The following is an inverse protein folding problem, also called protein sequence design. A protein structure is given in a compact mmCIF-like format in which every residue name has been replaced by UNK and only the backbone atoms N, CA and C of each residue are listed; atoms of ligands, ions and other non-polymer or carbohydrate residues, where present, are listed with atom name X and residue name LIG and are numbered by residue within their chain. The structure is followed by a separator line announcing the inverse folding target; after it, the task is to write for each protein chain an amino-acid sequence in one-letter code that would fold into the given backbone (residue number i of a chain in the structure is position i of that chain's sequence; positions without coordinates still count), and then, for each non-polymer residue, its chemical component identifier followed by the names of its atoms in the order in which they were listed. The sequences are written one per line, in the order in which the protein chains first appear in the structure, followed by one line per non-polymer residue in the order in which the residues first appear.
data_IF_166181270518
#
_entry.id   IF_166181270518
#
_cell.length_a   1.000
_cell.length_b   1.000
_cell.length_c   1.000
_cell.angle_alpha   90.00
_cell.angle_beta   90.00
_cell.angle_gamma   90.00
#
_symmetry.space_group_name_H-M   'P 1'
#
loop_
_entity.id
_entity.type
_entity.pdbx_description
1 polymer ?
#
# COMPACT_ATOMS: atom_id res chain seq x y z
N UNK A 1 14.74 4.64 13.10
CA UNK A 1 14.80 3.37 12.98
C UNK A 1 13.87 2.94 11.96
N UNK A 2 12.68 3.62 12.12
CA UNK A 2 11.51 2.82 11.33
C UNK A 2 11.85 2.62 10.14
N UNK A 3 12.25 3.49 9.14
CA UNK A 3 13.09 3.41 7.43
C UNK A 3 13.39 2.79 7.80
N UNK A 4 14.89 2.25 8.28
CA UNK A 4 15.65 1.15 7.85
C UNK A 4 15.31 -0.02 8.15
N UNK A 5 13.84 -0.07 8.82
CA UNK A 5 13.51 -1.62 9.07
C UNK A 5 12.32 -1.77 7.72
N UNK A 6 11.67 -0.64 6.93
CA UNK A 6 10.95 -0.90 6.22
C UNK A 6 11.85 -1.25 4.92
N UNK A 7 12.73 -0.14 4.53
CA UNK A 7 14.03 -0.38 3.53
C UNK A 7 14.76 -2.07 3.72
N UNK A 8 14.67 -2.67 4.67
CA UNK A 8 15.22 -4.26 5.29
C UNK A 8 14.14 -4.94 4.93
N UNK A 9 12.95 -4.85 5.58
CA UNK A 9 11.66 -5.49 5.21
C UNK A 9 11.88 -5.45 3.29
N UNK A 10 12.09 -4.50 2.66
CA UNK A 10 11.80 -4.22 0.92
C UNK A 10 12.62 -5.46 0.68
N UNK A 11 14.10 -5.00 0.73
CA UNK A 11 14.98 -5.93 0.59
C UNK A 11 14.60 -7.38 0.60
N UNK A 12 14.84 -8.27 1.85
CA UNK A 12 14.35 -9.34 2.20
C UNK A 12 13.66 -9.94 1.27
N UNK A 13 11.95 -9.43 1.07
CA UNK A 13 10.81 -9.69 0.50
C UNK A 13 11.13 -9.40 -1.35
N UNK A 14 12.42 -9.21 -1.41
CA UNK A 14 12.90 -9.25 -3.27
C UNK A 14 13.20 -10.77 -3.09
N UNK A 15 14.12 -10.87 -2.33
CA UNK A 15 15.20 -12.22 -2.17
C UNK A 15 14.62 -13.25 -2.07
N UNK A 16 12.80 -13.20 -1.33
CA UNK A 16 11.94 -14.40 -1.13
C UNK A 16 11.63 -14.99 -2.33
N UNK A 17 11.06 -16.09 -2.39
CA UNK A 17 10.45 -16.42 -3.86
C UNK A 17 9.00 -15.91 -3.87
N UNK A 18 8.64 -15.66 -5.16
CA UNK A 18 7.64 -14.55 -5.09
C UNK A 18 7.57 -13.56 -4.91
N UNK A 19 8.79 -13.16 -4.68
CA UNK A 19 9.30 -11.54 -4.27
C UNK A 19 8.32 -10.40 -5.07
N UNK A 20 7.25 -10.33 -5.56
CA UNK A 20 7.04 -9.41 -6.71
C UNK A 20 6.71 -8.03 -5.76
N UNK A 21 6.82 -6.81 -6.87
CA UNK A 21 6.77 -5.75 -6.45
C UNK A 21 4.84 -5.87 -5.92
N UNK A 22 4.52 -6.29 -6.54
CA UNK A 22 2.98 -6.24 -6.22
C UNK A 22 2.22 -7.27 -6.66
N UNK A 23 0.56 -7.75 -6.12
CA UNK A 23 0.29 -9.14 -6.81
C UNK A 23 -0.78 -8.49 -7.42
N UNK A 24 -0.83 -7.24 -8.26
CA UNK A 24 -2.04 -6.67 -8.65
C UNK A 24 -1.41 -6.97 -10.50
N UNK A 25 -2.26 -7.05 -11.25
CA UNK A 25 -1.74 -6.96 -13.02
C UNK A 25 -1.33 -5.18 -13.06
N UNK A 26 0.10 -5.23 -12.82
CA UNK A 26 0.98 -3.81 -13.49
C UNK A 26 0.72 -3.50 -14.74
N UNK A 27 0.04 -4.01 -15.68
CA UNK A 27 -0.08 -3.46 -17.14
C UNK A 27 -0.79 -2.38 -17.49
N UNK A 28 -2.27 -1.70 -16.38
CA UNK A 28 -2.44 -0.95 -16.41
C UNK A 28 -3.19 -0.29 -15.24
N UNK A 29 -1.67 -0.01 -14.13
CA UNK A 29 -1.57 0.55 -13.14
C UNK A 29 -2.12 2.02 -13.04
N UNK A 30 -3.48 2.81 -12.51
CA UNK A 30 -3.39 3.93 -12.40
C UNK A 30 -2.82 4.73 -11.83
N UNK A 31 -3.53 4.77 -10.46
CA UNK A 31 -2.93 5.76 -9.28
C UNK A 31 -2.43 4.77 -8.07
N UNK A 32 -1.55 4.56 -7.28
CA UNK A 32 -0.95 3.99 -6.49
C UNK A 32 -1.08 4.79 -5.28
N UNK A 33 -1.14 4.04 -3.72
CA UNK A 33 -1.04 4.42 -2.65
C UNK A 33 -0.12 3.18 -1.65
N UNK A 34 1.02 4.26 -1.60
CA UNK A 34 1.79 2.88 -0.54
C UNK A 34 1.95 3.71 0.51
N UNK A 35 1.55 2.76 1.66
CA UNK A 35 1.23 3.36 2.69
C UNK A 35 2.48 3.11 3.84
N UNK A 36 3.04 3.52 4.45
CA UNK A 36 4.05 3.52 5.62
C UNK A 36 5.11 3.52 4.17
N UNK A 37 5.23 4.30 3.57
CA UNK A 37 6.62 4.31 2.27
C UNK A 37 7.83 4.39 2.86
N UNK A 38 8.16 4.71 4.09
CA UNK A 38 10.09 4.85 4.50
C UNK A 38 10.59 5.59 3.87
N UNK A 39 11.70 4.99 3.13
CA UNK A 39 12.67 5.68 2.45
C UNK A 39 11.98 6.35 1.03
N UNK A 40 10.71 4.97 0.33
CA UNK A 40 9.98 5.60 -0.79
C UNK A 40 10.78 4.70 -1.74
N UNK A 41 11.35 3.79 -1.54
CA UNK A 41 12.40 2.61 -2.26
C UNK A 41 11.66 2.00 -3.04
N UNK A 42 10.63 1.66 -2.44
CA UNK A 42 9.28 0.51 -2.99
C UNK A 42 8.61 1.06 -4.23
N UNK A 43 8.30 2.47 -4.07
CA UNK A 43 7.76 3.17 -4.85
C UNK A 43 8.29 3.94 -6.11
N UNK A 44 9.75 3.67 -5.71
CA UNK A 44 10.56 4.58 -6.57
C UNK A 44 10.92 2.47 -8.06
N UNK A 45 10.64 2.04 -7.07
CA UNK A 45 11.02 0.97 -7.82
C UNK A 45 9.70 -0.14 -8.85
N UNK A 46 8.73 0.83 -7.92
CA UNK A 46 7.40 0.30 -8.66
C UNK A 46 7.24 1.05 -10.00
N UNK A 47 7.26 2.43 -9.81
CA UNK A 47 7.31 2.93 -10.79
C UNK A 47 8.12 3.06 -12.20
N UNK A 48 9.42 2.41 -12.03
CA UNK A 48 10.15 2.03 -13.12
C UNK A 48 9.92 0.87 -13.31
N UNK A 49 8.78 -0.96 -12.69
CA UNK A 49 8.65 -1.40 -12.98
C UNK A 49 6.86 -1.26 -14.27
N UNK A 50 6.20 -0.36 -13.38
CA UNK A 50 5.11 0.04 -14.53
C UNK A 50 5.43 1.14 -15.51
N UNK A 51 6.75 1.06 -15.73
CA UNK A 51 7.14 2.54 -16.56
C UNK A 51 6.20 3.74 -16.21
N UNK A 52 5.96 4.09 -15.02
CA UNK A 52 5.42 5.17 -14.96
C UNK A 52 3.63 4.96 -14.98
N UNK A 53 3.26 4.60 -13.24
CA UNK A 53 1.64 4.44 -13.38
C UNK A 53 1.34 5.39 -13.87
N UNK A 54 0.02 5.47 -14.97
CA UNK A 54 -0.44 6.26 -15.41
C UNK A 54 -0.90 7.23 -14.45
N UNK A 55 -1.30 7.88 -13.53
CA UNK A 55 -1.54 8.75 -13.06
C UNK A 55 -0.65 9.06 -11.29
N UNK A 56 0.12 8.53 -11.51
CA UNK A 56 1.33 8.60 -10.32
C UNK A 56 1.51 7.52 -8.95
N UNK A 57 2.15 7.88 -8.34
CA UNK A 57 2.21 6.99 -6.86
C UNK A 57 2.76 7.85 -5.98
N UNK A 58 1.57 8.18 -5.18
CA UNK A 58 1.89 8.72 -3.94
C UNK A 58 2.72 7.72 -2.73
N UNK A 59 2.77 8.22 -1.70
CA UNK A 59 3.50 7.59 -0.20
C UNK A 59 2.64 8.56 0.66
N UNK A 60 2.25 7.45 1.80
CA UNK A 60 2.33 8.16 3.00
C UNK A 60 3.37 7.23 4.21
N UNK A 61 3.93 8.70 5.17
CA UNK A 61 4.07 8.27 5.94
C UNK A 61 4.31 9.17 7.54
N UNK A 62 4.35 8.66 8.63
CA UNK A 62 4.46 9.81 9.51
C UNK A 62 5.72 10.25 9.65
N UNK A 63 6.74 11.24 9.99
CA UNK A 63 7.35 11.69 9.60
C UNK A 63 8.32 11.68 7.75
N UNK A 64 9.04 12.43 7.79
CA UNK A 64 9.75 12.70 6.24
C UNK A 64 10.45 11.72 6.39
N UNK A 65 10.44 11.01 4.65
CA UNK A 65 11.18 10.17 3.94
C UNK A 65 12.65 10.75 4.45
N UNK A 66 13.10 11.73 4.65
CA UNK A 66 14.67 12.30 4.77
C UNK A 66 14.95 11.89 6.30
N UNK A 67 13.88 11.36 7.00
CA UNK A 67 14.28 11.59 8.59
C UNK A 67 15.12 10.71 8.93
N UNK A 68 16.53 10.82 9.22
CA UNK A 68 17.38 9.67 10.21
C UNK A 68 18.40 9.14 9.07
N UNK A 69 18.33 9.71 7.74
CA UNK A 69 18.95 9.60 6.89
C UNK A 69 20.42 10.04 6.40
N UNK A 70 21.06 9.80 6.17
CA UNK A 70 22.18 10.57 5.46
C UNK A 70 22.17 10.95 4.19
N UNK A 71 22.76 12.57 4.09
CA UNK A 71 22.49 12.95 2.70
C UNK A 71 22.50 12.44 1.48
N UNK A 72 23.72 11.23 1.50
CA UNK A 72 24.32 10.67 0.47
C UNK A 72 23.09 9.44 0.23
N UNK A 73 22.18 8.73 1.61
CA UNK A 73 21.01 8.51 1.21
C UNK A 73 19.82 8.42 0.46
N UNK A 74 20.09 9.62 0.06
CA UNK A 74 18.71 10.01 -0.47
C UNK A 74 18.42 10.05 -2.12
N UNK A 75 18.56 9.15 -2.60
CA UNK A 75 18.07 8.95 -4.13
C UNK A 75 17.25 10.20 -4.45
N UNK A 76 17.62 10.42 -5.82
CA UNK A 76 16.56 11.02 -6.61
C UNK A 76 15.52 10.30 -6.77
N UNK A 77 14.26 11.60 -6.65
CA UNK A 77 12.74 11.03 -6.71
C UNK A 77 11.92 11.28 -8.10
N UNK A 78 11.56 10.05 -8.55
CA UNK A 78 11.03 9.94 -9.99
C UNK A 78 9.68 11.13 -10.15
N UNK A 79 9.71 12.19 -10.44
CA UNK A 79 8.82 13.11 -11.11
C UNK A 79 7.24 12.35 -10.84
N UNK A 80 6.70 11.13 -11.00
CA UNK A 80 5.69 10.66 -11.02
C UNK A 80 5.53 10.02 -9.35
N UNK A 81 6.58 10.15 -8.33
CA UNK A 81 6.24 9.58 -7.16
C UNK A 81 6.70 11.07 -6.07
N UNK A 82 5.38 11.30 -5.49
CA UNK A 82 5.06 12.15 -4.22
C UNK A 82 5.01 11.04 -3.32
N UNK A 83 5.71 12.13 -2.21
CA UNK A 83 5.40 11.71 -0.45
C UNK A 83 4.92 12.37 0.47
N UNK A 84 4.20 12.11 1.28
CA UNK A 84 3.56 13.39 2.07
C UNK A 84 3.45 12.86 3.71
N UNK A 85 3.92 13.52 4.25
CA UNK A 85 3.87 13.29 5.92
C UNK A 85 2.54 13.32 6.38
N UNK A 86 1.75 12.16 6.36
CA UNK A 86 0.71 11.94 6.66
C UNK A 86 0.22 10.36 7.11
N UNK A 87 -0.36 10.83 8.21
CA UNK A 87 -1.02 9.72 9.02
C UNK A 87 -1.74 8.57 7.89
N UNK A 88 -1.30 7.10 7.81
CA UNK A 88 -2.27 6.06 7.28
C UNK A 88 -3.59 5.86 7.85
N UNK A 89 -3.49 6.64 8.76
CA UNK A 89 -5.17 6.26 9.39
C UNK A 89 -5.78 6.77 9.39
N UNK A 90 -5.69 8.22 8.68
CA UNK A 90 -6.60 9.47 8.49
C UNK A 90 -7.14 9.28 7.53
N UNK A 91 -8.38 9.81 7.34
CA UNK A 91 -9.18 9.26 6.06
C UNK A 91 -8.77 10.54 4.72
N UNK A 92 -8.52 9.48 3.58
CA UNK A 92 -8.40 10.29 2.66
C UNK A 92 -9.05 11.12 1.53
N UNK A 93 -9.69 11.95 2.56
CA UNK A 93 -10.90 12.71 1.96
C UNK A 93 -10.03 13.97 1.13
N UNK A 94 -10.20 14.27 0.14
CA UNK A 94 -10.25 15.37 -0.88
C UNK A 94 -8.86 15.05 -1.51
N UNK A 95 -8.40 13.80 -1.29
CA UNK A 95 -7.21 12.92 -2.59
C UNK A 95 -7.84 12.57 -2.91
N UNK A 96 -7.29 12.05 -4.78
CA UNK A 96 -8.11 11.60 -5.81
C UNK A 96 -8.12 9.87 -5.09
N UNK A 97 -8.90 9.27 -5.95
CA UNK A 97 -9.28 7.97 -5.71
C UNK A 97 -7.90 7.46 -6.22
N UNK A 98 -7.53 5.38 -5.05
CA UNK A 98 -6.45 5.39 -5.55
C UNK A 98 -6.80 3.66 -6.55
N UNK A 99 -5.95 3.19 -7.89
CA UNK A 99 -6.73 2.01 -8.07
C UNK A 99 -5.90 1.04 -7.50
N UNK A 100 -4.75 1.36 -6.96
CA UNK A 100 -3.81 0.04 -5.77
C UNK A 100 -3.58 0.92 -4.77
N UNK A 101 -3.55 0.50 -3.47
CA UNK A 101 -3.61 0.61 -2.26
C UNK A 101 -2.31 -0.64 -1.87
N UNK A 102 -1.32 -0.19 -1.12
CA UNK A 102 -0.27 -1.49 -0.78
C UNK A 102 0.04 -0.88 0.88
N UNK A 103 -0.66 -2.32 1.67
CA UNK A 103 -0.33 -1.58 2.95
C UNK A 103 0.39 -2.87 3.67
N UNK A 104 1.15 -3.49 2.42
CA UNK A 104 2.20 -4.80 3.07
C UNK A 104 2.62 -4.73 4.57
N UNK A 105 3.60 -3.79 4.40
CA UNK A 105 3.90 -3.29 6.27
C UNK A 105 3.40 -2.66 6.89
N UNK A 106 2.46 -2.81 6.92
CA UNK A 106 1.61 -1.85 8.60
C UNK A 106 1.50 -3.06 9.67
N UNK A 107 1.90 -4.13 9.66
CA UNK A 107 1.27 -5.52 10.38
C UNK A 107 1.49 -5.25 11.49
N UNK A 108 2.24 -4.18 11.97
CA UNK A 108 2.98 -4.01 13.55
C UNK A 108 2.51 -2.96 13.89
N UNK A 109 1.83 -1.47 12.79
CA UNK A 109 2.56 -0.46 13.83
C UNK A 109 0.33 0.09 13.26
N UNK A 110 -0.92 -0.92 12.92
CA UNK A 110 -2.11 -0.12 12.93
C UNK A 110 -2.84 -0.91 14.42
N UNK A 111 -3.38 0.62 14.81
CA UNK A 111 -3.96 0.71 15.98
C UNK A 111 -5.65 0.01 15.97
N UNK A 112 -6.01 0.11 15.01
CA UNK A 112 -7.34 -0.30 14.50
C UNK A 112 -7.27 -0.72 13.00
N UNK A 113 -7.75 -1.95 12.53
CA UNK A 113 -7.59 -2.52 11.39
C UNK A 113 -8.70 -2.37 10.81
N UNK A 114 -9.82 -2.12 11.40
CA UNK A 114 -11.27 -1.85 10.50
C UNK A 114 -11.21 -0.38 10.42
N UNK A 115 -11.01 0.67 10.92
CA UNK A 115 -10.93 1.62 10.21
C UNK A 115 -9.60 2.12 8.82
N UNK A 116 -8.67 1.33 9.28
CA UNK A 116 -7.59 1.30 7.94
C UNK A 116 -8.61 0.78 6.57
N UNK A 117 -9.24 -0.49 7.14
CA UNK A 117 -9.66 -1.29 5.83
C UNK A 117 -10.82 -0.12 5.75
N UNK A 118 -11.91 0.51 6.10
CA UNK A 118 -13.25 1.41 5.46
C UNK A 118 -12.36 2.77 5.16
N UNK A 119 -11.45 3.26 5.65
CA UNK A 119 -10.34 4.38 4.86
C UNK A 119 -9.86 4.56 3.82
N UNK A 120 -9.17 3.05 3.48
CA UNK A 120 -8.85 2.15 2.00
C UNK A 120 -10.38 2.56 1.14
N UNK A 121 -10.90 1.59 1.62
CA UNK A 121 -12.08 1.31 0.83
C UNK A 121 -12.56 2.61 0.19
N UNK A 122 -12.87 4.01 1.13
CA UNK A 122 -13.42 5.12 0.24
C UNK A 122 -12.48 5.44 -0.67
N UNK A 123 -11.37 5.46 -0.35
CA UNK A 123 -9.94 5.95 -1.20
C UNK A 123 -10.28 5.40 -2.46
N UNK A 124 -10.60 4.18 -2.53
CA UNK A 124 -10.59 3.58 -3.91
C UNK A 124 -11.08 4.36 -5.29
N UNK A 125 -10.85 3.52 -6.34
CA UNK A 125 -11.48 3.72 -7.56
C UNK A 125 -12.25 3.12 -7.87
N UNK A 126 -12.71 2.46 -9.00
CA UNK A 126 -14.14 1.41 -9.44
C UNK A 126 -13.09 0.37 -9.70
N UNK A 127 -13.09 -0.82 -8.98
CA UNK A 127 -12.10 -1.72 -9.73
C UNK A 127 -11.08 -1.82 -9.12
N UNK A 128 -10.65 -1.17 -7.63
CA UNK A 128 -9.31 -1.47 -7.23
C UNK A 128 -8.96 -2.04 -6.31
N UNK A 129 -7.97 -2.12 -6.09
CA UNK A 129 -7.37 -3.22 -5.38
C UNK A 129 -6.61 -2.78 -3.94
N UNK A 130 -6.97 -3.85 -2.61
CA UNK A 130 -5.82 -3.16 -1.45
C UNK A 130 -5.16 -4.52 -1.49
N UNK A 131 -3.81 -4.19 -1.26
CA UNK A 131 -3.24 -5.12 -0.89
C UNK A 131 -2.45 -4.98 0.55
N UNK A 132 -3.33 -6.19 1.33
CA UNK A 132 -3.41 -6.58 2.80
C UNK A 132 -2.37 -7.50 3.29
N UNK A 133 -1.26 -7.65 4.58
CA UNK A 133 -0.42 -8.54 5.15
C UNK A 133 -1.10 -9.44 5.28
N UNK A 134 -2.06 -9.82 6.00
CA UNK A 134 -2.97 -11.11 6.65
C UNK A 134 -3.95 -11.44 5.81
N UNK A 135 -4.53 -12.96 5.44
CA UNK A 135 -5.88 -13.38 5.51
C UNK A 135 -7.05 -12.59 7.07
N UNK A 136 -7.69 -11.82 6.78
CA UNK A 136 -8.30 -11.21 7.81
C UNK A 136 -9.68 -12.13 8.07
N UNK A 137 -8.93 -13.15 8.98
CA UNK A 137 -9.07 -14.62 9.39
C UNK A 137 -11.04 -14.48 10.49
N UNK A 138 -11.02 -12.93 10.89
CA UNK A 138 -11.62 -13.12 12.22
C UNK A 138 -12.57 -11.28 12.09
N UNK A 139 -13.10 -11.40 10.70
CA UNK A 139 -14.25 -10.40 10.71
C UNK A 139 -15.06 -11.02 9.68
N UNK A 140 -16.16 -10.50 9.60
CA UNK A 140 -17.52 -10.91 8.44
C UNK A 140 -16.84 -10.67 7.20
N UNK A 141 -15.75 -10.01 6.59
CA UNK A 141 -15.07 -10.24 5.28
C UNK A 141 -14.60 -11.63 4.74
N UNK A 142 -14.34 -12.28 5.76
CA UNK A 142 -14.00 -13.67 5.33
C UNK A 142 -14.93 -14.61 4.45
N UNK A 143 -16.05 -14.31 4.70
CA UNK A 143 -17.06 -14.81 4.01
C UNK A 143 -17.12 -14.24 2.57
N UNK A 144 -17.13 -12.55 2.13
CA UNK A 144 -17.21 -11.76 1.00
C UNK A 144 -16.22 -12.20 0.06
N UNK A 145 -15.18 -13.13 0.04
CA UNK A 145 -13.99 -13.48 -0.84
C UNK A 145 -14.34 -14.79 -1.46
N UNK A 146 -14.12 -15.27 -2.76
CA UNK A 146 -13.96 -16.27 -3.62
C UNK A 146 -12.29 -17.20 -2.75
N UNK A 147 -12.72 -18.33 -2.58
CA UNK A 147 -11.33 -19.05 -2.35
C UNK A 147 -9.95 -18.33 -3.10
N UNK A 148 -9.25 -17.68 -2.50
CA UNK A 148 -8.08 -17.40 -2.86
C UNK A 148 -7.20 -16.75 -2.63
N UNK A 149 -6.47 -17.58 -1.14
CA UNK A 149 -5.04 -17.07 -0.16
C UNK A 149 -4.13 -17.47 -1.00
N UNK A 150 -3.89 -16.87 -1.85
CA UNK A 150 -2.21 -17.28 -2.37
C UNK A 150 -1.26 -16.48 -1.86
N UNK A 151 -0.23 -16.85 -0.92
CA UNK A 151 0.77 -16.58 0.00
C UNK A 151 0.92 -14.83 0.90
N UNK A 152 0.25 -14.94 1.41
CA UNK A 152 0.59 -14.03 2.43
C UNK A 152 -0.27 -12.72 2.45
N UNK A 153 -0.82 -12.22 1.07
CA UNK A 153 -1.62 -11.25 0.77
C UNK A 153 -2.89 -11.11 0.71
N UNK A 154 -4.04 -10.10 1.05
CA UNK A 154 -5.59 -10.50 0.93
C UNK A 154 -5.09 -9.40 0.23
N UNK A 155 -6.01 -10.09 -1.24
CA UNK A 155 -6.22 -8.84 -2.22
C UNK A 155 -7.81 -8.50 -2.26
N UNK A 156 -7.74 -7.36 -1.64
CA UNK A 156 -9.41 -6.89 -1.40
C UNK A 156 -9.53 -6.55 -2.89
N UNK A 157 -10.87 -6.96 -4.04
CA UNK A 157 -11.38 -6.09 -4.78
C UNK A 157 -12.83 -5.35 -4.81
N UNK A 158 -12.81 -4.26 -5.00
CA UNK A 158 -13.62 -3.17 -4.38
C UNK A 158 -15.15 -3.61 -4.98
N UNK A 159 -15.38 -4.75 -5.76
CA UNK A 159 -16.74 -5.40 -5.96
C UNK A 159 -16.94 -6.15 -4.98
N UNK A 160 -16.14 -6.71 -3.91
CA UNK A 160 -17.08 -7.13 -2.81
C UNK A 160 -17.65 -6.18 -2.09
N UNK A 161 -18.50 -6.47 -1.63
CA UNK A 161 -19.63 -5.56 -0.89
C UNK A 161 -18.77 -5.42 0.61
N UNK A 162 -18.84 -4.26 1.09
CA UNK A 162 -18.43 -4.25 2.35
C UNK A 162 -20.29 -3.77 2.96
N UNK A 163 -21.27 -3.97 2.49
CA UNK A 163 -22.55 -3.60 2.78
C UNK A 163 -22.59 -4.53 3.92
N UNK A 164 -22.13 -5.07 4.81
CA UNK A 164 -22.15 -6.08 6.11
C UNK A 164 -21.88 -5.38 7.39
N UNK A 165 -21.01 -3.94 6.98
CA UNK A 165 -20.35 -3.61 8.39
C UNK A 165 -20.89 -2.08 8.67
N UNK A 166 -22.11 -1.49 8.40
CA UNK A 166 -22.90 -0.36 8.84
C UNK A 166 -23.71 -0.49 10.03
N UNK A 167 -23.78 -1.69 10.71
CA UNK A 167 -24.48 -1.61 12.00
C UNK A 167 -22.95 -2.11 12.90
#
# INVERSE_FOLDING_TARGET
MARNELDRQHFIRQKLPGGDLAKVPVEDVKRVLNLRTGSGIWAMEFDKLTKGAKKGISGSNLGSRSEGAPEEHLTSVPSNCTFEERDFMDPWTGSPKFYYIRSRLIFIAQSDPRRLLENSYDAFSPGGYLEHPRPIRDTALSRLLPHGSFSGAVLLRQDVRLAQYRK
#
